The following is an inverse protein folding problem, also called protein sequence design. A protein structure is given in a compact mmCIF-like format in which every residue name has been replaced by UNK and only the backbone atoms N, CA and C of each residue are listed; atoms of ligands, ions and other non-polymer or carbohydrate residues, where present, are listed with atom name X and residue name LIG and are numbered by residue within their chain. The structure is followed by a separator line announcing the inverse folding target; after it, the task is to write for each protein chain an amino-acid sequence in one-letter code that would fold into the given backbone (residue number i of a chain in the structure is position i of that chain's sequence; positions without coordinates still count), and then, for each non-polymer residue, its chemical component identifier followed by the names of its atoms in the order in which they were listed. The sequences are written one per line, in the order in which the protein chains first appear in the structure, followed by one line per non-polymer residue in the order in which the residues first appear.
data_IF_367046698390
#
_entry.id   IF_367046698390
#
_cell.length_a   1.000
_cell.length_b   1.000
_cell.length_c   1.000
_cell.angle_alpha   90.00
_cell.angle_beta   90.00
_cell.angle_gamma   90.00
#
_symmetry.space_group_name_H-M   'P 1'
#
loop_
_entity.id
_entity.type
_entity.pdbx_description
1 polymer ?
#
# COMPACT_ATOMS: atom_id res chain seq x y z
N UNK A 1 12.98 3.35 1.47
CA UNK A 1 11.55 3.25 0.95
C UNK A 1 10.30 2.82 1.16
N UNK A 2 11.26 0.90 0.83
CA UNK A 2 10.63 0.19 1.18
C UNK A 2 9.91 -0.26 2.34
N UNK A 3 10.84 -0.05 3.30
CA UNK A 3 10.75 -1.10 4.94
C UNK A 3 9.07 0.10 5.16
N UNK A 4 9.50 1.31 5.29
CA UNK A 4 8.20 2.51 5.48
C UNK A 4 6.86 1.92 4.76
N UNK A 5 7.12 1.82 3.15
CA UNK A 5 6.02 1.44 2.59
C UNK A 5 5.07 0.15 3.13
N UNK A 6 6.21 -0.93 3.55
CA UNK A 6 5.48 -2.09 3.94
C UNK A 6 4.61 -1.94 5.22
N UNK A 7 5.19 -1.67 6.04
CA UNK A 7 4.79 -1.08 7.14
C UNK A 7 3.35 -0.39 6.99
N UNK A 8 3.30 0.71 6.61
CA UNK A 8 2.08 1.68 5.95
C UNK A 8 0.83 1.03 5.33
N UNK A 9 1.85 0.25 4.44
CA UNK A 9 0.67 -0.81 3.31
C UNK A 9 -0.13 -1.69 4.57
N UNK A 10 0.49 -2.42 5.71
CA UNK A 10 -0.24 -3.22 6.53
C UNK A 10 -0.91 -2.23 6.93
N UNK A 11 -0.38 -1.20 7.85
CA UNK A 11 -1.48 -0.24 8.87
C UNK A 11 -2.66 -0.25 8.40
N UNK A 12 -2.28 0.47 6.95
CA UNK A 12 -3.65 1.31 6.21
C UNK A 12 -4.85 -0.25 5.61
N UNK A 13 -4.27 -1.55 4.85
CA UNK A 13 -5.09 -2.42 5.19
C UNK A 13 -6.18 -3.09 6.18
N UNK A 14 -4.95 -3.58 7.33
CA UNK A 14 -5.88 -3.56 8.76
C UNK A 14 -6.80 -2.34 9.16
N UNK A 15 -6.60 -1.24 9.04
CA UNK A 15 -7.59 -0.32 9.46
C UNK A 15 -8.72 0.01 8.57
N UNK A 16 -9.07 -0.97 7.40
CA UNK A 16 -10.22 -1.25 6.61
C UNK A 16 -10.66 -2.39 7.03
N UNK A 17 -10.06 -3.46 7.74
CA UNK A 17 -10.45 -4.58 8.04
C UNK A 17 -10.20 -5.77 6.94
N UNK A 18 -9.41 -5.63 5.75
CA UNK A 18 -9.05 -6.41 4.35
C UNK A 18 -8.32 -7.07 4.92
N UNK A 19 -8.55 -8.52 3.89
CA UNK A 19 -7.28 -9.36 4.04
C UNK A 19 -6.44 -9.28 2.53
N UNK A 20 -4.78 -9.76 2.79
CA UNK A 20 -4.14 -10.15 1.46
C UNK A 20 -4.95 -10.40 0.48
N UNK A 21 -6.13 -11.21 0.54
CA UNK A 21 -6.43 -11.63 -0.53
C UNK A 21 -7.93 -10.83 -0.95
N UNK A 22 -7.99 -9.63 -0.56
CA UNK A 22 -9.15 -8.93 -0.42
C UNK A 22 -8.45 -7.42 -1.16
N UNK A 23 -7.04 -7.50 -0.93
CA UNK A 23 -6.50 -6.50 -1.79
C UNK A 23 -5.75 -6.70 -2.79
N UNK A 24 -5.39 -7.82 -3.14
CA UNK A 24 -4.66 -8.56 -4.67
C UNK A 24 -6.45 -8.58 -5.38
N UNK A 25 -7.40 -8.70 -4.97
CA UNK A 25 -8.41 -8.57 -5.60
C UNK A 25 -8.69 -6.87 -6.29
N UNK A 26 -8.95 -5.96 -5.28
CA UNK A 26 -8.52 -4.48 -5.33
C UNK A 26 -7.93 -4.23 -6.39
N UNK A 27 -6.41 -4.72 -6.21
CA UNK A 27 -5.40 -4.67 -7.12
C UNK A 27 -5.26 -5.15 -8.38
N UNK A 28 -6.01 -6.18 -8.46
CA UNK A 28 -6.24 -7.14 -9.79
C UNK A 28 -4.99 -7.72 -10.25
N UNK A 29 -3.81 -8.53 -8.87
CA UNK A 29 -3.32 -9.14 -9.03
C UNK A 29 -3.26 -10.25 -8.32
N UNK A 30 -2.53 -11.02 -8.50
CA UNK A 30 -2.60 -12.35 -7.23
C UNK A 30 -2.48 -12.56 -5.89
N UNK A 31 -2.76 -13.01 -5.01
CA UNK A 31 -2.23 -13.10 -3.33
C UNK A 31 -1.07 -12.69 -3.08
N UNK A 32 -0.12 -13.89 -4.09
CA UNK A 32 1.52 -13.98 -3.46
C UNK A 32 2.19 -12.31 -4.05
N UNK A 33 1.49 -12.00 -5.48
CA UNK A 33 2.31 -10.68 -5.65
C UNK A 33 1.81 -9.61 -4.71
N UNK A 34 0.85 -9.72 -3.83
CA UNK A 34 0.68 -8.60 -2.74
C UNK A 34 1.25 -8.91 -1.86
N UNK A 35 1.17 -10.36 -0.80
CA UNK A 35 2.23 -10.41 -0.20
C UNK A 35 3.42 -9.99 -0.40
N UNK A 36 4.45 -9.78 -1.47
CA UNK A 36 5.28 -9.45 -1.76
C UNK A 36 5.82 -8.02 -1.41
N UNK A 37 4.50 -7.19 -1.80
CA UNK A 37 4.55 -6.43 -1.62
C UNK A 37 4.51 -5.53 0.01
N UNK A 38 3.73 -6.40 1.17
CA UNK A 38 4.02 -6.55 2.13
C UNK A 38 5.52 -7.06 3.00
N UNK A 39 5.99 -7.60 2.59
CA UNK A 39 7.17 -8.00 2.72
C UNK A 39 8.05 -7.50 2.74
N UNK A 40 8.19 -6.50 1.19
CA UNK A 40 9.43 -5.91 0.69
C UNK A 40 10.25 -6.69 -0.36
N UNK A 41 9.45 -8.09 -0.81
CA UNK A 41 10.13 -8.82 -1.68
C UNK A 41 10.19 -8.05 -2.94
N UNK A 42 9.37 -6.95 -3.08
CA UNK A 42 8.61 -6.60 -4.46
C UNK A 42 8.19 -5.29 -4.02
N UNK A 43 8.83 -3.93 -5.05
CA UNK A 43 8.13 -2.60 -5.10
C UNK A 43 6.71 -2.48 -5.86
N UNK A 44 5.73 -1.87 -5.54
CA UNK A 44 4.99 -1.48 -6.93
C UNK A 44 5.52 -1.05 -7.34
N UNK A 45 5.08 -0.44 -8.45
CA UNK A 45 5.44 1.05 -9.34
C UNK A 45 4.50 1.75 -9.53
N UNK A 46 5.38 3.05 -9.79
CA UNK A 46 4.57 4.47 -9.47
C UNK A 46 3.23 4.55 -9.72
N UNK A 47 2.60 3.98 -10.88
CA UNK A 47 1.02 3.69 -10.86
C UNK A 47 0.33 2.69 -10.16
N UNK A 48 0.93 1.79 -9.45
CA UNK A 48 0.15 1.15 -8.45
C UNK A 48 0.22 1.96 -6.87
N UNK A 49 1.32 2.16 -6.73
CA UNK A 49 1.23 2.98 -5.74
C UNK A 49 0.38 4.48 -5.61
N UNK A 50 0.33 5.34 -7.14
CA UNK A 50 -0.87 6.35 -6.89
C UNK A 50 -1.94 5.89 -6.72
N UNK A 51 -2.79 4.37 -6.98
CA UNK A 51 -3.86 3.81 -7.11
C UNK A 51 -3.83 3.57 -5.53
N UNK A 52 -2.84 2.93 -4.90
CA UNK A 52 -2.76 2.72 -3.23
C UNK A 52 -3.27 3.88 -2.65
N UNK A 53 -2.31 5.33 -3.24
CA UNK A 53 -2.95 6.39 -2.20
C UNK A 53 -4.07 7.13 -2.63
N UNK A 54 -4.81 6.49 -3.65
CA UNK A 54 -6.16 6.69 -4.44
C UNK A 54 -6.95 6.34 -3.10
N UNK A 55 -6.86 4.77 -3.10
CA UNK A 55 -7.69 4.20 -2.76
C UNK A 55 -7.55 4.34 -1.10
N UNK A 56 -6.45 4.41 -0.51
CA UNK A 56 -6.58 4.45 0.96
C UNK A 56 -6.57 6.48 1.16
N UNK A 57 -6.87 7.36 0.14
CA UNK A 57 -7.30 8.16 0.45
C UNK A 57 -6.08 8.90 1.64
N UNK A 58 -4.65 8.80 0.89
CA UNK A 58 -3.63 9.16 1.68
C UNK A 58 -2.65 9.74 0.67
N UNK A 59 -1.97 10.88 1.09
CA UNK A 59 -0.64 11.41 -0.02
C UNK A 59 0.11 10.12 -0.50
N UNK A 60 0.49 10.53 -1.57
CA UNK A 60 2.05 9.69 -1.82
C UNK A 60 3.02 9.54 -0.76
N UNK A 61 3.61 11.11 -0.62
CA UNK A 61 4.64 10.55 0.33
C UNK A 61 3.84 10.11 1.72
N UNK A 62 2.86 9.79 2.72
CA UNK A 62 2.53 9.30 3.59
C UNK A 62 2.38 7.87 3.33
N UNK A 63 2.00 7.36 1.81
CA UNK A 63 2.10 5.81 2.18
C UNK A 63 3.59 5.62 1.64
N UNK A 64 5.05 6.14 1.01
CA UNK A 64 6.13 5.65 0.56
C UNK A 64 7.19 6.18 2.04
N UNK A 65 6.42 6.66 3.16
CA UNK A 65 7.12 6.72 4.23
C UNK A 65 8.13 8.18 4.24
N UNK A 66 7.57 9.25 3.58
CA UNK A 66 8.16 10.56 3.45
C UNK A 66 8.17 11.51 4.47
N UNK A 67 6.19 11.28 4.89
CA UNK A 67 5.83 11.97 5.82
C UNK A 67 4.67 11.66 6.69
N UNK A 68 4.92 11.92 7.87
CA UNK A 68 4.15 11.54 8.65
C UNK A 68 2.19 11.96 8.65
N UNK A 69 2.21 12.82 7.52
CA UNK A 69 1.02 13.37 7.65
C UNK A 69 -0.03 12.71 6.70
N UNK A 70 -0.49 11.94 6.88
CA UNK A 70 -1.48 11.33 5.57
C UNK A 70 -2.63 12.33 4.68
N UNK A 71 -3.08 13.39 5.09
CA UNK A 71 -4.03 14.45 4.56
C UNK A 71 -3.05 14.67 3.11
N UNK A 72 -3.81 14.72 2.06
CA UNK A 72 -3.54 14.90 0.90
C UNK A 72 -3.64 16.23 0.36
N UNK A 73 -3.03 16.67 -0.29
CA UNK A 73 -2.57 18.17 -0.39
C UNK A 73 -3.76 18.73 -1.59
#
# INVERSE_FOLDING_TARGET
MTKNLTETLIKLRNAKDLKQTDMAKILKINTRQYQRYESGDSEPKLDMLIFLADYFDVSLDYLVGRSDNSKRS
#
